data_IF_021188311614
#
_entry.id   IF_021188311614
#
_cell.length_a   1.000
_cell.length_b   1.000
_cell.length_c   1.000
_cell.angle_alpha   90.00
_cell.angle_beta   90.00
_cell.angle_gamma   90.00
#
_symmetry.space_group_name_H-M   'P 1'
#
loop_
_entity.id
_entity.type
_entity.pdbx_description
1 polymer ?
#
# COMPACT_ATOMS: atom_id res chain seq x y z
N UNK A 1 7.95 -2.15 22.96
CA UNK A 1 6.61 -1.71 22.51
C UNK A 1 6.02 -2.46 21.83
N UNK A 2 4.99 -3.20 22.38
CA UNK A 2 3.90 -4.02 21.88
C UNK A 2 2.75 -2.96 21.13
N UNK A 3 2.20 -4.39 20.31
CA UNK A 3 1.36 -3.87 19.20
C UNK A 3 -0.06 -4.06 20.09
N UNK A 4 -0.49 -3.50 21.06
CA UNK A 4 -1.54 -3.06 21.50
C UNK A 4 -1.40 -1.66 22.04
N UNK A 5 -0.39 -1.01 22.13
CA UNK A 5 -0.28 0.59 22.15
C UNK A 5 -0.68 1.58 20.90
N UNK A 6 -0.79 0.67 19.90
CA UNK A 6 -0.83 1.31 18.40
C UNK A 6 -2.33 0.91 18.09
N UNK A 7 -3.03 0.42 18.77
CA UNK A 7 -5.12 -0.16 17.97
C UNK A 7 -5.44 0.82 19.23
N UNK A 8 -5.26 1.31 20.38
CA UNK A 8 -5.98 1.91 21.60
C UNK A 8 -5.49 3.43 20.55
N UNK A 9 -4.32 3.92 20.82
CA UNK A 9 -4.45 5.10 19.78
C UNK A 9 -5.01 5.75 18.48
N UNK A 10 -5.18 4.05 17.71
CA UNK A 10 -6.01 4.75 16.54
C UNK A 10 -7.52 4.54 16.67
N UNK A 11 -7.94 3.53 17.82
CA UNK A 11 -9.57 4.06 18.09
C UNK A 11 -10.45 5.53 18.77
N UNK A 12 -9.30 5.60 19.69
CA UNK A 12 -9.28 7.42 19.95
C UNK A 12 -9.38 7.75 18.88
N UNK A 13 -8.69 7.67 17.78
CA UNK A 13 -8.20 8.92 16.90
C UNK A 13 -9.46 8.63 16.22
N UNK A 14 -10.11 7.44 15.44
CA UNK A 14 -10.93 6.75 14.75
C UNK A 14 -12.42 7.40 15.41
N UNK A 15 -12.40 7.43 16.40
CA UNK A 15 -13.65 8.11 17.44
C UNK A 15 -13.97 9.40 17.02
N UNK A 16 -13.25 10.42 16.96
CA UNK A 16 -12.90 11.40 16.57
C UNK A 16 -12.97 11.92 14.99
N UNK A 17 -12.85 11.24 13.88
CA UNK A 17 -12.97 11.32 12.43
C UNK A 17 -14.40 11.26 12.44
N UNK A 18 -15.42 10.99 13.04
CA UNK A 18 -16.84 11.36 12.41
C UNK A 18 -17.51 12.40 12.30
N UNK A 19 -16.72 13.77 12.53
CA UNK A 19 -16.67 15.00 12.31
C UNK A 19 -15.97 15.84 11.26
N UNK A 20 -16.32 15.78 10.01
CA UNK A 20 -15.38 17.00 9.54
C UNK A 20 -14.31 16.56 9.36
N UNK A 21 -13.66 15.74 8.36
CA UNK A 21 -11.66 15.79 8.11
C UNK A 21 -11.61 16.69 6.84
N UNK A 22 -10.92 17.73 7.16
CA UNK A 22 -10.30 18.25 5.87
C UNK A 22 -9.65 17.64 4.94
N UNK A 23 -9.74 18.61 3.86
CA UNK A 23 -8.74 17.55 2.42
C UNK A 23 -7.14 17.26 2.92
N UNK A 24 -6.65 17.97 3.97
CA UNK A 24 -5.30 17.68 4.36
C UNK A 24 -5.32 16.64 5.50
N UNK A 25 -6.23 15.68 6.10
CA UNK A 25 -6.51 14.57 6.77
C UNK A 25 -6.62 14.02 6.08
N UNK A 26 -6.91 13.52 5.01
CA UNK A 26 -7.46 12.87 4.55
C UNK A 26 -5.95 12.37 3.74
N UNK A 27 -5.47 13.04 3.31
CA UNK A 27 -3.99 12.95 2.52
C UNK A 27 -3.16 12.68 3.54
N UNK A 28 -2.96 12.95 4.41
CA UNK A 28 -2.10 12.47 5.47
C UNK A 28 -2.24 11.49 5.69
N UNK A 29 -3.80 10.62 5.84
CA UNK A 29 -4.20 9.34 6.26
C UNK A 29 -3.59 8.35 5.20
N UNK A 30 -3.95 9.20 3.91
CA UNK A 30 -3.30 7.99 2.42
C UNK A 30 -1.97 7.76 2.75
N UNK A 31 -1.30 8.86 3.05
CA UNK A 31 0.61 8.70 3.25
C UNK A 31 0.77 7.79 3.78
N UNK A 32 0.01 7.90 5.07
CA UNK A 32 0.71 6.83 6.31
C UNK A 32 -0.08 5.44 5.50
N UNK A 33 -1.28 5.25 5.61
CA UNK A 33 -2.07 3.96 4.81
C UNK A 33 -1.01 3.63 3.68
N UNK A 34 -0.47 3.94 2.60
CA UNK A 34 0.15 3.54 1.72
C UNK A 34 1.42 3.38 1.93
N UNK A 35 2.14 4.00 2.52
CA UNK A 35 3.95 3.74 3.85
C UNK A 35 3.83 2.61 4.45
N UNK A 36 2.64 2.13 5.08
CA UNK A 36 2.42 0.75 6.12
C UNK A 36 2.48 -0.19 5.02
N UNK A 37 1.37 -0.09 3.91
CA UNK A 37 0.90 -1.04 2.82
C UNK A 37 2.26 -1.75 2.18
N UNK A 38 2.75 -0.84 1.77
CA UNK A 38 4.36 -1.06 1.11
C UNK A 38 5.54 -1.40 2.32
N UNK A 39 5.39 -0.92 2.66
CA UNK A 39 6.05 -1.98 4.12
C UNK A 39 5.99 -2.89 4.34
N UNK A 40 4.63 -3.22 5.14
CA UNK A 40 4.58 -4.46 5.08
C UNK A 40 4.42 -5.35 4.32
N UNK A 41 4.54 -5.61 2.93
CA UNK A 41 4.50 -6.26 1.71
C UNK A 41 6.12 -6.14 1.43
N UNK A 42 6.82 -5.33 1.53
CA UNK A 42 8.14 -5.28 1.33
C UNK A 42 9.12 -6.27 2.64
N UNK A 43 8.38 -5.99 4.16
CA UNK A 43 9.34 -6.56 5.37
C UNK A 43 8.77 -7.88 5.63
N UNK A 44 7.25 -8.33 5.35
CA UNK A 44 7.15 -9.63 5.19
C UNK A 44 6.92 -10.70 3.70
N UNK A 45 7.89 -9.80 2.56
CA UNK A 45 7.96 -10.27 1.41
C UNK A 45 6.93 -11.50 0.99
N UNK A 46 5.63 -10.63 0.79
CA UNK A 46 4.64 -11.07 0.46
C UNK A 46 4.01 -10.81 -0.93
N UNK A 47 3.80 -11.98 -1.70
CA UNK A 47 3.02 -12.30 -2.86
C UNK A 47 1.72 -10.79 -3.31
N UNK A 48 1.99 -10.27 -3.77
CA UNK A 48 0.92 -9.10 -4.49
C UNK A 48 0.11 -9.31 -4.72
N UNK A 49 -0.29 -10.68 -5.43
CA UNK A 49 -1.49 -11.25 -5.66
C UNK A 49 -2.18 -11.33 -4.41
N UNK A 50 -3.25 -10.54 -4.02
CA UNK A 50 -3.81 -10.94 -2.21
C UNK A 50 -4.53 -12.16 -2.18
N UNK A 51 -4.64 -12.89 -3.21
CA UNK A 51 -5.48 -14.12 -3.24
C UNK A 51 -4.74 -15.12 -2.79
N UNK A 52 -3.16 -14.74 -3.19
CA UNK A 52 -2.70 -16.02 -3.09
C UNK A 52 -1.87 -16.33 -1.19
N UNK A 53 -1.77 -15.29 -0.75
CA UNK A 53 -1.54 -15.18 0.56
C UNK A 53 -0.24 -15.93 0.67
N UNK A 54 0.50 -15.91 -0.39
CA UNK A 54 2.16 -16.54 -0.07
C UNK A 54 3.17 -16.01 0.45
N UNK A 55 3.99 -16.08 1.40
CA UNK A 55 5.24 -15.20 1.73
C UNK A 55 6.54 -15.85 1.30
N UNK A 56 7.53 -15.16 1.44
CA UNK A 56 8.93 -16.08 0.93
C UNK A 56 9.32 -16.90 1.98
N UNK A 57 9.04 -16.30 3.92
CA UNK A 57 9.35 -17.44 4.88
C UNK A 57 7.91 -18.83 4.60
N UNK A 58 7.10 -18.91 4.04
CA UNK A 58 6.24 -20.06 3.57
C UNK A 58 5.92 -20.63 2.22
N UNK A 59 6.72 -19.72 1.70
CA UNK A 59 6.99 -20.89 -0.14
C UNK A 59 7.96 -21.82 0.29
N UNK A 60 7.23 -23.19 0.18
CA UNK A 60 8.04 -24.28 -0.77
C UNK A 60 8.94 -23.92 -1.67
N UNK A 61 8.59 -23.38 -2.08
CA UNK A 61 9.07 -22.49 -3.66
C UNK A 61 10.71 -21.96 -3.16
N UNK A 62 11.64 -22.83 -4.06
CA UNK A 62 13.46 -22.49 -3.98
C UNK A 62 13.75 -21.47 -4.44
N UNK A 63 12.68 -20.39 -5.22
CA UNK A 63 12.90 -19.36 -6.36
C UNK A 63 12.49 -18.23 -5.67
N UNK A 64 13.36 -17.34 -5.72
CA UNK A 64 13.23 -16.17 -5.09
C UNK A 64 12.21 -15.04 -5.14
N UNK A 65 11.30 -14.56 -4.52
CA UNK A 65 10.43 -13.68 -5.27
C UNK A 65 10.45 -12.60 -5.96
N UNK A 66 9.83 -12.22 -7.16
CA UNK A 66 10.49 -10.87 -8.45
C UNK A 66 9.96 -9.68 -8.13
N UNK A 67 10.27 -8.88 -7.89
CA UNK A 67 9.78 -7.43 -7.69
C UNK A 67 9.10 -6.87 -9.31
N UNK A 68 8.04 -5.91 -9.35
CA UNK A 68 7.54 -5.99 -10.40
C UNK A 68 8.72 -4.69 -11.43
N UNK A 69 9.18 -5.44 -12.49
CA UNK A 69 10.69 -4.57 -13.34
C UNK A 69 10.19 -3.06 -13.76
N UNK A 70 9.01 -2.31 -13.07
CA UNK A 70 8.38 -1.12 -13.19
C UNK A 70 8.68 -0.51 -11.97
N UNK A 71 7.80 -0.70 -11.07
CA UNK A 71 7.49 0.29 -9.95
C UNK A 71 8.73 -0.38 -8.79
N UNK A 72 9.26 -1.41 -9.11
CA UNK A 72 10.41 -2.41 -8.06
C UNK A 72 9.30 -2.63 -6.58
N UNK A 73 7.94 -2.27 -5.90
CA UNK A 73 7.61 -2.03 -4.90
C UNK A 73 7.30 -3.92 -4.96
N UNK A 74 6.32 -3.64 -5.92
CA UNK A 74 5.38 -5.07 -5.68
C UNK A 74 6.25 -6.27 -5.44
N UNK A 75 6.19 -7.52 -5.00
CA UNK A 75 6.60 -8.95 -5.08
C UNK A 75 6.24 -9.61 -5.69
N UNK A 76 6.51 -10.79 -6.14
CA UNK A 76 5.27 -11.69 -6.60
C UNK A 76 5.89 -13.35 -6.93
N UNK A 77 5.16 -14.52 -6.24
CA UNK A 77 6.00 -15.33 -6.20
C UNK A 77 6.06 -15.99 -7.49
N UNK A 78 5.51 -15.50 -8.46
CA UNK A 78 5.40 -16.37 -9.46
C UNK A 78 5.29 -15.40 -10.64
N UNK A 79 5.42 -15.33 -12.17
CA UNK A 79 4.95 -14.68 -13.05
C UNK A 79 3.49 -14.84 -13.19
N UNK A 80 2.53 -16.21 -13.06
CA UNK A 80 1.38 -16.05 -13.18
C UNK A 80 0.37 -15.01 -12.24
N UNK A 81 1.24 -15.18 -10.70
CA UNK A 81 0.30 -14.20 -9.72
C UNK A 81 0.70 -12.86 -10.17
N UNK A 82 1.72 -12.88 -10.98
CA UNK A 82 2.09 -10.84 -11.10
C UNK A 82 0.63 -10.56 -12.56
N UNK A 83 0.48 -11.65 -12.92
CA UNK A 83 -0.27 -11.56 -14.28
C UNK A 83 -2.26 -11.31 -14.06
N UNK A 84 -2.18 -12.35 -12.61
CA UNK A 84 -3.55 -12.00 -11.95
C UNK A 84 -4.16 -10.27 -11.53
N UNK A 85 -2.85 -10.44 -10.86
CA UNK A 85 -2.84 -9.01 -9.92
C UNK A 85 -2.80 -7.76 -10.99
N UNK A 86 -2.43 -7.84 -12.22
CA UNK A 86 -2.50 -7.12 -13.20
C UNK A 86 -4.13 -7.00 -13.87
N UNK A 87 -4.95 -7.95 -13.57
CA UNK A 87 -6.05 -7.81 -14.49
C UNK A 87 -7.09 -8.13 -13.75
N UNK A 88 -7.23 -8.04 -12.33
CA UNK A 88 -8.40 -8.38 -11.26
C UNK A 88 -8.49 -7.20 -10.81
N UNK A 89 -10.08 -6.63 -10.71
CA UNK A 89 -10.17 -5.08 -9.44
C UNK A 89 -9.70 -4.33 -9.78
N UNK A 90 -9.35 -3.05 -8.26
CA UNK A 90 -8.25 -2.58 -8.56
C UNK A 90 -6.44 -2.99 -9.00
N UNK A 91 -6.64 -3.35 -10.04
CA UNK A 91 -5.57 -4.21 -10.30
C UNK A 91 -3.90 -2.96 -9.81
N UNK A 92 -3.20 -3.81 -9.51
CA UNK A 92 -1.44 -3.26 -9.75
C UNK A 92 -1.29 -2.49 -11.25
N UNK A 93 -2.20 -2.65 -12.37
CA UNK A 93 -1.73 -2.22 -13.57
C UNK A 93 -1.97 -0.22 -13.41
N UNK A 94 -3.21 -0.14 -12.83
CA UNK A 94 -3.19 1.13 -12.45
C UNK A 94 -2.98 1.84 -11.59
N UNK A 95 -1.82 1.44 -10.63
CA UNK A 95 -1.00 1.73 -9.72
C UNK A 95 0.09 1.62 -9.82
N UNK A 96 0.54 1.00 -10.91
CA UNK A 96 1.84 0.58 -11.38
C UNK A 96 2.73 2.30 -11.74
N UNK A 97 1.91 2.52 -12.30
CA UNK A 97 3.11 4.13 -13.06
C UNK A 97 3.03 5.46 -12.15
N UNK A 98 1.84 5.45 -10.91
CA UNK A 98 1.82 6.27 -9.78
C UNK A 98 3.09 5.69 -9.03
N UNK A 99 3.01 4.57 -8.49
CA UNK A 99 4.45 3.83 -7.71
C UNK A 99 5.71 3.78 -8.16
N UNK A 100 5.77 4.01 -9.52
CA UNK A 100 7.20 3.88 -10.01
C UNK A 100 7.41 5.35 -9.93
N UNK A 101 6.69 6.50 -10.13
CA UNK A 101 6.78 8.15 -9.74
C UNK A 101 7.46 7.61 -8.08
N UNK A 102 6.93 7.12 -7.56
CA UNK A 102 7.45 7.99 -5.90
C UNK A 102 8.62 7.06 -5.75
N UNK A 103 8.77 5.79 -6.31
CA UNK A 103 10.40 5.00 -6.57
C UNK A 103 11.42 5.91 -7.12
N UNK A 104 10.83 6.77 -8.48
CA UNK A 104 12.03 7.72 -8.67
C UNK A 104 12.27 8.69 -7.86
N UNK A 105 11.43 8.96 -6.88
CA UNK A 105 11.75 10.32 -5.95
C UNK A 105 12.20 9.90 -4.78
N UNK A 106 11.91 8.88 -4.19
CA UNK A 106 12.43 8.29 -2.72
C UNK A 106 13.97 8.01 -2.42
N UNK A 107 14.43 6.72 -3.90
CA UNK A 107 15.52 5.83 -3.73
C UNK A 107 15.48 5.14 -2.15
N UNK A 108 14.86 5.43 -1.83
CA UNK A 108 14.81 4.06 -0.24
C UNK A 108 13.69 4.46 0.52
N UNK A 109 12.61 3.35 1.07
CA UNK A 109 11.48 3.36 1.20
C UNK A 109 11.09 3.12 2.45
N UNK A 110 11.86 2.39 3.15
CA UNK A 110 12.17 2.22 4.53
C UNK A 110 11.70 3.33 5.53
N UNK A 111 12.00 4.60 4.83
CA UNK A 111 11.80 5.47 6.31
C UNK A 111 10.48 6.17 5.70
N UNK A 112 9.99 6.49 6.60
CA UNK A 112 8.94 7.46 6.78
C UNK A 112 8.63 8.81 6.13
N UNK A 113 9.94 9.44 6.69
CA UNK A 113 10.05 10.61 6.48
C UNK A 113 10.44 11.22 4.78
N UNK A 114 11.28 9.73 4.22
CA UNK A 114 11.85 10.17 3.02
C UNK A 114 10.32 9.77 2.27
N UNK A 115 9.62 8.30 2.58
CA UNK A 115 8.54 8.14 1.27
C UNK A 115 7.53 9.15 1.12
N UNK A 116 7.18 10.25 2.36
CA UNK A 116 6.80 10.98 2.53
C UNK A 116 6.89 12.03 1.65
N UNK A 117 7.98 12.71 2.05
CA UNK A 117 8.86 13.94 1.14
C UNK A 117 9.07 13.36 -0.58
N UNK A 118 8.97 12.57 -1.06
CA UNK A 118 8.41 11.65 -2.54
C UNK A 118 6.95 11.81 -2.82
N UNK A 119 6.44 11.28 -1.98
CA UNK A 119 4.97 11.37 -2.34
C UNK A 119 4.68 12.46 -2.76
N UNK A 120 4.84 13.37 -1.12
CA UNK A 120 4.29 15.38 -1.90
C UNK A 120 4.92 15.68 -3.12
N UNK A 121 6.24 15.50 -3.28
CA UNK A 121 7.06 15.59 -4.50
C UNK A 121 6.69 14.87 -5.74
N UNK A 122 5.97 14.20 -6.12
CA UNK A 122 5.12 13.62 -7.13
C UNK A 122 4.24 14.46 -7.74
N UNK A 123 2.84 15.35 -6.77
CA UNK A 123 2.25 16.04 -7.27
C UNK A 123 1.27 15.25 -7.77
N UNK A 124 0.82 14.54 -7.05
CA UNK A 124 -0.05 13.57 -6.96
C UNK A 124 -1.97 14.24 -7.51
N UNK A 125 -2.59 13.86 -8.61
CA UNK A 125 -3.65 14.66 -8.66
C UNK A 125 -4.68 14.16 -7.74
N UNK A 126 -5.96 14.49 -7.33
CA UNK A 126 -7.23 13.81 -6.41
C UNK A 126 -7.24 12.45 -6.80
N UNK A 127 -7.11 11.94 -8.25
CA UNK A 127 -8.14 11.06 -8.77
C UNK A 127 -6.67 9.86 -8.79
N UNK A 128 -5.71 10.41 -8.38
CA UNK A 128 -4.62 9.45 -8.24
C UNK A 128 -4.16 9.20 -7.46
N UNK A 129 -4.64 9.40 -6.30
CA UNK A 129 -4.62 9.97 -4.45
C UNK A 129 -5.39 9.01 -4.35
N UNK A 130 -6.67 8.84 -5.05
CA UNK A 130 -7.91 8.21 -4.67
C UNK A 130 -7.65 7.02 -5.11
N UNK A 131 -6.55 6.64 -6.32
CA UNK A 131 -6.43 4.81 -7.07
C UNK A 131 -5.51 4.52 -5.84
N UNK A 132 -4.49 5.26 -6.00
CA UNK A 132 -3.05 4.50 -4.25
C UNK A 132 -4.39 3.87 -3.27
N UNK A 133 -5.36 5.24 -2.52
CA UNK A 133 -5.97 5.09 -1.57
C UNK A 133 -6.40 3.45 -1.63
N UNK A 134 -7.39 3.60 -2.36
CA UNK A 134 -8.40 2.18 -3.08
C UNK A 134 -7.31 1.24 -2.93
N UNK A 135 -5.92 1.25 -3.66
CA UNK A 135 -4.75 0.01 -3.84
C UNK A 135 -4.77 -0.33 -2.59
N UNK A 136 -4.21 0.37 -1.43
CA UNK A 136 -3.64 0.63 -0.49
C UNK A 136 -4.62 -0.20 0.87
N UNK A 137 -5.72 -0.04 0.60
CA UNK A 137 -6.86 -0.25 1.30
C UNK A 137 -7.50 -2.19 0.97
N UNK A 138 -7.37 -2.24 -0.23
CA UNK A 138 -7.85 -3.47 -1.15
C UNK A 138 -7.13 -5.00 -0.96
N UNK A 139 -5.82 -4.37 0.17
CA UNK A 139 -5.17 -5.85 0.75
C UNK A 139 -5.52 -5.87 2.08
N UNK A 140 -6.75 -4.85 2.91
CA UNK A 140 -6.81 -5.02 3.87
C UNK A 140 -8.43 -5.66 3.93
N UNK A 141 -8.60 -6.66 3.46
CA UNK A 141 -9.83 -7.09 3.67
C UNK A 141 -10.91 -7.35 5.38
N UNK A 142 -9.86 -6.93 6.13
CA UNK A 142 -10.83 -6.75 7.61
C UNK A 142 -11.20 -5.46 7.88
N UNK A 143 -10.93 -4.53 7.35
CA UNK A 143 -11.38 -2.97 7.23
C UNK A 143 -12.82 -2.35 6.41
N UNK A 144 -14.18 -2.69 6.65
CA UNK A 144 -15.20 -1.95 6.14
C UNK A 144 -15.16 -0.82 5.75
N UNK A 145 -14.73 -0.59 4.57
CA UNK A 145 -15.01 0.78 3.91
C UNK A 145 -16.34 1.31 4.07
N UNK A 146 -16.49 2.63 4.25
CA UNK A 146 -17.02 3.33 4.59
C UNK A 146 -18.01 3.85 2.87
N UNK A 147 -19.23 3.18 2.62
CA UNK A 147 -19.72 3.65 1.97
C UNK A 147 -20.16 5.17 1.70
N UNK A 148 -19.41 6.19 1.09
CA UNK A 148 -19.95 7.40 0.71
C UNK A 148 -21.46 7.44 0.45
N UNK A 149 -22.57 7.59 0.84
CA UNK A 149 -23.71 8.48 0.28
C UNK A 149 -23.97 9.83 0.24
#
# INVERSE_FOLDING_TARGET
MTLRGCVAFFRERLGLLAQGESPGDQRAALIVLLHRSLARRALSRMCGNHACGMTEASSAVKHKFQRCGRCMFTLYCSRNCQRQDWAEGVTHKSVCPLLSRIAAATGNFANYDGFEVAFLSCGFEREEENLLFRWAIAGHDDVPVPTMS
#
